data_IF_930007445037
#
_entry.id   IF_930007445037
#
_cell.length_a   1.000
_cell.length_b   1.000
_cell.length_c   1.000
_cell.angle_alpha   90.00
_cell.angle_beta   90.00
_cell.angle_gamma   90.00
#
_symmetry.space_group_name_H-M   'P 1'
#
loop_
_entity.id
_entity.type
_entity.pdbx_description
1 polymer ?
#
# COMPACT_ATOMS: atom_id res chain seq x y z
N UNK A 1 30.20 -3.25 -75.17
CA UNK A 1 28.72 -4.13 -73.60
C UNK A 1 29.55 -3.82 -72.41
N UNK A 2 29.14 -2.32 -71.92
CA UNK A 2 29.55 -2.11 -70.42
C UNK A 2 28.41 -2.93 -69.71
N UNK A 3 28.94 -3.72 -68.53
CA UNK A 3 28.33 -4.11 -67.40
C UNK A 3 28.44 -3.47 -66.35
N UNK A 4 27.23 -2.81 -65.94
CA UNK A 4 26.90 -1.98 -64.94
C UNK A 4 26.82 -2.87 -63.75
N UNK A 5 27.61 -2.87 -62.44
CA UNK A 5 27.64 -3.55 -61.21
C UNK A 5 26.14 -2.84 -60.59
N UNK A 6 25.52 -3.28 -60.17
CA UNK A 6 24.94 -2.41 -58.85
C UNK A 6 25.04 -2.78 -57.57
N UNK A 7 25.39 -1.24 -57.01
CA UNK A 7 25.77 -1.02 -56.03
C UNK A 7 24.45 -1.47 -54.53
N UNK A 8 24.74 -2.54 -53.75
CA UNK A 8 24.19 -2.55 -52.76
C UNK A 8 24.80 -1.85 -51.48
N UNK A 9 23.52 -0.72 -51.31
CA UNK A 9 23.19 0.15 -49.76
C UNK A 9 23.19 -0.88 -48.87
N UNK A 10 24.02 -0.71 -47.82
CA UNK A 10 23.71 -1.64 -46.30
C UNK A 10 23.03 -0.48 -45.69
N UNK A 11 22.08 -0.65 -45.36
CA UNK A 11 21.28 -0.06 -44.28
C UNK A 11 21.37 -0.43 -43.15
N UNK A 12 22.36 0.47 -42.31
CA UNK A 12 22.53 0.10 -40.71
C UNK A 12 21.32 0.05 -39.88
N UNK A 13 20.72 -0.85 -39.43
CA UNK A 13 19.62 -0.80 -38.31
C UNK A 13 20.34 -0.08 -37.12
N UNK A 14 20.24 0.88 -36.39
CA UNK A 14 20.65 1.42 -35.61
C UNK A 14 19.60 0.74 -33.86
N UNK A 15 20.13 -0.26 -33.44
CA UNK A 15 18.77 -0.73 -32.74
C UNK A 15 19.29 0.26 -31.23
N UNK A 16 18.40 1.13 -31.03
CA UNK A 16 18.73 1.82 -29.41
C UNK A 16 18.06 1.18 -28.56
N UNK A 17 19.16 0.33 -28.03
CA UNK A 17 18.86 -0.09 -26.66
C UNK A 17 18.60 1.69 -25.57
N UNK A 18 17.13 0.67 -24.82
CA UNK A 18 16.37 2.18 -24.21
C UNK A 18 16.65 0.84 -22.81
N UNK A 19 17.82 1.61 -22.03
CA UNK A 19 17.92 0.93 -20.76
C UNK A 19 16.96 1.22 -20.02
N UNK A 20 16.10 0.38 -19.54
CA UNK A 20 15.03 0.69 -18.39
C UNK A 20 15.76 0.95 -17.32
N UNK A 21 16.08 2.12 -16.58
CA UNK A 21 16.50 2.09 -15.25
C UNK A 21 15.67 1.72 -14.32
N UNK A 22 15.46 0.65 -13.91
CA UNK A 22 14.65 0.38 -12.99
C UNK A 22 15.01 1.70 -12.09
N UNK A 23 13.34 2.05 -11.18
CA UNK A 23 13.73 2.78 -10.20
C UNK A 23 14.42 2.78 -9.13
N UNK A 24 15.49 3.56 -8.68
CA UNK A 24 16.36 3.10 -7.58
C UNK A 24 15.48 2.77 -6.15
N UNK A 25 15.36 1.95 -5.74
CA UNK A 25 14.52 1.65 -4.34
C UNK A 25 15.24 1.13 -3.08
N UNK A 26 14.63 2.21 -1.90
CA UNK A 26 15.16 1.94 -0.97
C UNK A 26 15.30 1.12 0.20
N UNK A 27 15.66 0.49 0.78
CA UNK A 27 15.08 -0.49 1.70
C UNK A 27 14.84 -0.46 2.65
N UNK A 28 13.97 -0.59 3.48
CA UNK A 28 13.52 0.19 5.04
C UNK A 28 14.47 -0.56 6.21
N UNK A 29 15.22 0.36 6.64
CA UNK A 29 15.93 -0.16 8.19
C UNK A 29 14.86 -0.19 9.02
N UNK A 30 14.76 -0.88 10.44
CA UNK A 30 14.24 -0.68 11.65
C UNK A 30 13.11 -1.44 11.83
N UNK A 31 12.60 -2.65 10.92
CA UNK A 31 11.60 -3.09 10.87
C UNK A 31 11.81 -4.56 11.53
N UNK A 32 11.09 -4.99 11.97
CA UNK A 32 10.50 -6.10 13.04
C UNK A 32 11.86 -7.57 11.83
N UNK A 33 12.40 -8.31 12.36
CA UNK A 33 14.01 -8.88 11.87
C UNK A 33 13.28 -9.76 10.63
N UNK A 34 11.69 -10.00 10.57
CA UNK A 34 10.77 -10.85 9.59
C UNK A 34 10.06 -10.11 8.91
N UNK A 35 10.09 -8.14 8.86
CA UNK A 35 9.53 -8.17 7.69
C UNK A 35 10.53 -7.14 6.92
N UNK A 36 10.27 -7.23 5.31
CA UNK A 36 11.32 -6.23 4.74
C UNK A 36 10.40 -5.26 3.81
N UNK A 37 10.56 -4.80 3.86
CA UNK A 37 9.64 -3.36 2.52
C UNK A 37 10.66 -2.32 1.94
N UNK A 38 10.68 -1.89 0.84
CA UNK A 38 11.10 -1.21 -0.20
C UNK A 38 10.61 -0.06 -0.43
N UNK A 39 11.03 1.41 -0.75
CA UNK A 39 10.70 2.47 -1.13
C UNK A 39 10.91 2.86 -2.59
N UNK A 40 10.41 3.19 -2.91
CA UNK A 40 10.53 4.26 -4.26
C UNK A 40 11.65 5.38 -3.82
N UNK A 41 12.26 5.66 -4.80
CA UNK A 41 13.61 7.12 -4.53
C UNK A 41 12.04 8.48 -4.19
N UNK A 42 13.31 9.10 -2.81
CA UNK A 42 12.10 9.96 -2.44
C UNK A 42 10.99 10.25 -1.80
N UNK A 43 10.38 8.53 -1.40
CA UNK A 43 9.57 8.55 -0.05
C UNK A 43 10.27 8.61 0.89
N UNK A 44 9.97 8.99 1.63
CA UNK A 44 10.40 9.55 3.08
C UNK A 44 9.36 8.19 4.12
N UNK A 45 10.04 7.93 5.43
CA UNK A 45 9.32 6.94 6.31
C UNK A 45 10.03 7.59 7.55
N UNK A 46 9.19 7.76 8.23
CA UNK A 46 8.68 8.10 9.82
C UNK A 46 8.29 7.08 11.05
N UNK A 47 9.16 7.14 11.89
CA UNK A 47 8.14 6.45 13.12
C UNK A 47 6.88 7.20 13.57
N UNK A 48 5.79 5.91 13.62
CA UNK A 48 4.82 6.86 14.66
C UNK A 48 4.82 6.74 16.39
N UNK A 49 4.94 7.55 16.58
CA UNK A 49 4.33 7.97 18.40
C UNK A 49 3.14 7.42 19.39
N UNK A 50 2.06 7.80 17.86
CA UNK A 50 0.56 7.47 18.06
C UNK A 50 -0.07 6.71 17.42
N UNK A 51 -0.19 5.58 17.93
CA UNK A 51 -1.02 4.09 16.74
C UNK A 51 -2.31 4.90 15.55
N UNK A 52 -1.90 5.23 14.45
CA UNK A 52 -2.77 5.72 13.66
C UNK A 52 -4.12 5.11 13.68
N UNK A 53 -4.33 4.24 14.32
CA UNK A 53 -5.59 2.88 14.45
C UNK A 53 -5.94 3.25 15.54
N UNK A 54 -5.40 3.49 16.55
CA UNK A 54 -5.66 3.68 18.04
C UNK A 54 -6.97 4.01 18.17
N UNK A 55 -7.98 4.66 17.38
CA UNK A 55 -9.01 5.80 17.34
C UNK A 55 -9.93 4.67 17.16
N UNK A 56 -11.17 3.61 17.15
CA UNK A 56 -11.96 2.66 16.91
C UNK A 56 -11.83 1.44 16.19
N UNK A 57 -10.83 1.19 16.70
CA UNK A 57 -10.24 -0.21 15.88
C UNK A 57 -10.54 -1.31 16.59
N UNK A 58 -11.35 -2.10 16.25
CA UNK A 58 -11.41 -3.44 16.88
C UNK A 58 -10.02 -4.28 17.21
N UNK A 59 -9.01 -4.10 16.48
CA UNK A 59 -7.81 -5.15 16.64
C UNK A 59 -7.24 -4.16 17.61
N UNK A 60 -7.61 -3.12 17.97
CA UNK A 60 -7.02 -1.94 19.09
C UNK A 60 -7.25 -2.28 20.67
N UNK A 61 -7.88 -3.44 20.77
CA UNK A 61 -8.24 -4.45 21.94
C UNK A 61 -6.41 -5.05 22.31
N UNK A 62 -5.94 -4.70 23.33
CA UNK A 62 -4.67 -5.14 23.85
C UNK A 62 -3.56 -5.95 23.04
N UNK A 63 -3.30 -5.58 21.91
CA UNK A 63 -2.19 -6.76 21.19
C UNK A 63 -0.97 -5.98 21.00
N UNK A 64 0.37 -6.16 21.57
CA UNK A 64 2.07 -5.13 21.73
C UNK A 64 1.85 -4.55 20.15
N UNK A 65 2.06 -3.06 20.24
CA UNK A 65 2.31 -2.91 18.70
C UNK A 65 3.65 -3.23 19.31
N UNK A 66 4.47 -3.66 17.46
CA UNK A 66 5.89 -3.84 17.41
C UNK A 66 6.30 -3.15 16.91
N UNK A 67 5.58 -2.61 15.79
CA UNK A 67 6.24 -1.39 14.54
C UNK A 67 5.02 -0.56 14.38
N UNK A 68 4.84 0.37 13.93
CA UNK A 68 4.37 1.52 13.47
C UNK A 68 5.14 2.64 12.84
N UNK A 69 5.03 2.32 11.27
CA UNK A 69 5.50 3.61 10.50
C UNK A 69 4.39 4.36 9.57
N UNK A 70 4.97 5.19 8.98
CA UNK A 70 3.91 6.08 7.82
C UNK A 70 5.11 6.74 6.78
N UNK A 71 4.83 6.74 5.97
CA UNK A 71 5.29 7.10 4.57
C UNK A 71 5.14 7.84 3.52
N UNK A 72 5.07 8.34 2.51
CA UNK A 72 4.89 9.28 1.53
C UNK A 72 6.22 10.17 0.93
N UNK A 73 5.71 10.50 -0.63
CA UNK A 73 6.87 11.20 -1.09
C UNK A 73 6.84 12.70 -0.50
N UNK A 74 5.90 12.92 0.04
CA UNK A 74 5.39 14.19 0.30
C UNK A 74 5.27 14.28 2.14
N UNK A 75 6.75 15.10 2.35
CA UNK A 75 7.35 15.34 3.72
C UNK A 75 6.00 16.19 4.44
N UNK A 76 5.59 16.94 3.91
CA UNK A 76 4.17 17.36 4.76
C UNK A 76 3.00 17.17 5.34
N UNK A 77 2.63 15.47 4.58
CA UNK A 77 1.88 14.55 4.79
C UNK A 77 1.96 13.89 5.91
N UNK A 78 3.28 13.65 6.24
CA UNK A 78 3.96 13.00 7.26
C UNK A 78 3.84 13.61 8.38
N UNK A 79 4.19 15.20 8.45
CA UNK A 79 4.02 15.67 9.16
C UNK A 79 2.51 15.96 10.36
N UNK A 80 1.41 15.97 9.45
CA UNK A 80 0.39 15.94 10.02
C UNK A 80 -0.31 15.31 10.92
N UNK A 81 0.30 13.83 11.44
CA UNK A 81 0.16 13.01 12.48
C UNK A 81 -0.95 12.36 12.40
N UNK A 82 -1.95 12.34 11.31
CA UNK A 82 -3.16 11.87 11.30
C UNK A 82 -3.03 11.23 9.83
N UNK A 83 -4.06 10.27 9.53
CA UNK A 83 -4.14 9.70 8.07
C UNK A 83 -5.02 10.41 6.80
N UNK A 84 -4.27 11.52 6.05
CA UNK A 84 -4.52 11.91 5.03
C UNK A 84 -5.26 11.03 4.19
N UNK A 85 -6.37 11.12 3.68
CA UNK A 85 -7.17 10.10 2.82
C UNK A 85 -6.88 10.69 1.53
N UNK A 86 -7.17 12.31 1.27
CA UNK A 86 -7.49 13.10 0.27
C UNK A 86 -6.39 13.77 -0.07
N UNK A 87 -5.05 13.44 -0.09
CA UNK A 87 -3.90 13.75 0.02
C UNK A 87 -3.43 14.15 -1.39
N UNK A 88 -2.86 15.18 -1.51
CA UNK A 88 -2.57 15.28 -3.38
C UNK A 88 -1.34 14.24 -3.86
N UNK A 89 -0.78 13.71 -2.56
CA UNK A 89 0.52 12.48 -2.63
C UNK A 89 -0.41 11.52 -1.85
N UNK A 90 0.54 9.93 -2.36
CA UNK A 90 0.23 9.04 -1.46
C UNK A 90 0.71 9.11 0.09
N UNK A 91 0.02 8.70 1.20
CA UNK A 91 -0.29 8.87 2.25
C UNK A 91 -0.15 7.04 2.53
N UNK A 92 1.22 6.61 3.11
CA UNK A 92 0.98 5.20 3.37
C UNK A 92 1.46 4.90 4.89
N UNK A 93 0.96 3.77 5.62
CA UNK A 93 1.40 3.03 6.44
C UNK A 93 1.86 1.60 7.03
N UNK A 94 2.97 1.26 7.74
CA UNK A 94 2.91 -0.09 7.97
C UNK A 94 2.69 0.14 9.06
N UNK A 95 1.58 -1.00 9.68
CA UNK A 95 1.39 -1.33 11.32
C UNK A 95 1.70 -2.73 11.61
N UNK A 96 2.71 -3.47 12.64
CA UNK A 96 2.88 -4.56 12.64
C UNK A 96 2.47 -4.84 14.32
N UNK A 97 1.81 -5.89 14.97
CA UNK A 97 1.12 -6.16 16.09
C UNK A 97 1.25 -8.04 16.62
N UNK A 98 1.40 -7.58 17.61
CA UNK A 98 2.03 -9.11 18.10
C UNK A 98 0.30 -9.80 18.99
N UNK A 99 -0.27 -10.44 18.07
CA UNK A 99 -1.79 -11.30 18.70
C UNK A 99 -0.99 -12.32 19.74
N UNK A 100 -1.83 -12.54 20.46
CA UNK A 100 -1.91 -13.80 21.17
C UNK A 100 -2.62 -15.00 20.32
N UNK A 101 -2.01 -16.43 20.63
CA UNK A 101 -2.43 -17.34 20.22
C UNK A 101 -4.04 -17.41 20.15
N UNK A 102 -4.57 -16.99 21.49
CA UNK A 102 -6.10 -17.13 21.08
C UNK A 102 -7.25 -15.77 20.23
N UNK A 103 -6.71 -14.96 20.22
CA UNK A 103 -6.54 -13.84 19.27
C UNK A 103 -6.80 -13.88 17.76
N UNK A 104 -5.46 -14.68 17.42
CA UNK A 104 -5.05 -15.51 16.34
C UNK A 104 -6.76 -16.17 15.40
N UNK A 105 -6.80 -17.20 16.46
CA UNK A 105 -7.84 -17.89 17.04
C UNK A 105 -9.44 -17.79 16.57
N UNK A 106 -9.58 -16.13 17.30
CA UNK A 106 -10.75 -15.68 17.04
C UNK A 106 -10.37 -14.69 16.01
N UNK A 107 -9.91 -14.26 15.22
CA UNK A 107 -9.81 -13.27 13.97
C UNK A 107 -10.26 -13.74 12.94
N UNK A 108 -10.91 -13.34 12.30
CA UNK A 108 -11.34 -13.53 11.16
C UNK A 108 -10.46 -12.36 9.82
N UNK A 109 -10.52 -12.61 8.45
CA UNK A 109 -10.24 -12.15 7.55
C UNK A 109 -10.95 -11.02 7.31
N UNK A 110 -12.50 -11.41 7.43
CA UNK A 110 -13.09 -9.92 7.75
C UNK A 110 -12.66 -8.83 8.58
N UNK A 111 -12.21 -9.19 10.01
CA UNK A 111 -12.10 -8.56 10.90
C UNK A 111 -10.57 -7.93 10.49
N UNK A 112 -9.54 -8.18 10.05
CA UNK A 112 -8.36 -7.71 9.58
C UNK A 112 -9.07 -6.47 8.27
N UNK A 113 -10.06 -6.94 7.85
CA UNK A 113 -10.10 -6.05 6.37
C UNK A 113 -10.96 -5.10 7.04
N UNK A 114 -11.67 -4.96 7.67
CA UNK A 114 -12.84 -3.88 8.14
C UNK A 114 -11.67 -3.28 9.78
N UNK A 115 -10.38 -3.33 9.94
CA UNK A 115 -9.84 -3.35 11.29
C UNK A 115 -8.92 -1.91 11.02
N UNK A 116 -9.01 -1.38 9.67
CA UNK A 116 -8.31 0.32 9.34
C UNK A 116 -9.08 0.56 8.41
N UNK A 117 -10.05 0.36 7.63
CA UNK A 117 -11.18 0.81 7.26
C UNK A 117 -12.40 0.24 6.96
N UNK A 118 -13.32 0.77 7.95
CA UNK A 118 -15.22 0.11 8.10
C UNK A 118 -15.63 -0.71 6.72
N UNK A 119 -15.13 -1.12 5.86
CA UNK A 119 -15.07 -1.55 4.38
C UNK A 119 -17.02 -2.13 4.07
N UNK A 120 -17.13 -3.36 4.89
CA UNK A 120 -18.33 -3.61 4.93
C UNK A 120 -19.10 -2.99 4.94
N UNK A 121 -19.26 -2.26 6.46
CA UNK A 121 -20.34 -1.32 6.73
C UNK A 121 -20.39 -0.29 5.69
N UNK A 122 -19.29 0.25 5.02
CA UNK A 122 -19.55 1.33 4.24
C UNK A 122 -20.47 0.95 2.98
N UNK A 123 -19.72 -0.60 2.49
CA UNK A 123 -20.03 -1.12 1.47
C UNK A 123 -22.03 -1.48 1.69
N UNK A 124 -22.05 -2.14 2.87
CA UNK A 124 -23.53 -2.35 3.39
C UNK A 124 -24.18 -1.33 3.17
N UNK A 125 -23.99 -0.18 3.67
CA UNK A 125 -24.71 1.34 4.07
C UNK A 125 -25.18 1.71 2.83
N UNK A 126 -24.24 2.19 2.49
CA UNK A 126 -24.39 2.65 0.55
C UNK A 126 -22.91 2.10 -0.38
N UNK A 127 -23.53 1.21 -1.28
CA UNK A 127 -22.83 0.29 -2.07
C UNK A 127 -22.12 1.74 -2.85
N UNK A 128 -22.81 2.62 -3.50
CA UNK A 128 -22.56 3.89 -4.50
C UNK A 128 -21.61 4.28 -4.21
N UNK A 129 -21.21 4.31 -2.51
CA UNK A 129 -20.06 5.26 -2.42
C UNK A 129 -18.43 4.59 -2.63
N UNK A 130 -18.79 3.06 -2.67
CA UNK A 130 -17.81 2.10 -2.77
C UNK A 130 -17.56 1.16 -4.09
N UNK A 131 -16.49 1.36 -4.78
CA UNK A 131 -16.21 0.54 -5.99
C UNK A 131 -14.72 -0.30 -5.58
N UNK A 132 -14.86 -1.80 -5.55
CA UNK A 132 -13.61 -2.82 -5.55
C UNK A 132 -13.23 -2.54 -6.95
N UNK A 133 -12.09 -2.75 -6.74
CA UNK A 133 -10.92 -2.34 -8.18
C UNK A 133 -10.36 -3.70 -8.07
N UNK A 134 -9.57 -4.20 -7.21
CA UNK A 134 -9.21 -5.55 -6.97
C UNK A 134 -9.10 -6.74 -5.53
N UNK A 135 -9.33 -7.48 -5.67
CA UNK A 135 -9.77 -8.16 -4.10
C UNK A 135 -9.00 -9.31 -4.33
N UNK A 136 -8.01 -9.97 -3.33
CA UNK A 136 -7.11 -11.01 -3.73
C UNK A 136 -7.06 -11.47 -2.63
N UNK A 137 -7.39 -12.94 -2.16
CA UNK A 137 -7.06 -13.46 -0.48
C UNK A 137 -5.61 -14.40 -0.43
N UNK A 138 -4.80 -14.03 0.17
CA UNK A 138 -3.41 -14.43 0.36
C UNK A 138 -3.68 -15.59 0.84
N UNK A 139 -2.76 -17.09 0.86
CA UNK A 139 -2.59 -17.51 1.61
C UNK A 139 -0.90 -18.37 1.32
N UNK A 140 -0.30 -17.98 1.53
CA UNK A 140 1.20 -18.44 1.14
C UNK A 140 2.11 -18.81 2.46
N UNK A 141 3.60 -18.68 2.56
CA UNK A 141 4.31 -18.62 3.61
C UNK A 141 4.28 -17.43 4.58
N UNK A 142 4.03 -16.30 4.31
CA UNK A 142 3.78 -14.99 4.80
C UNK A 142 2.80 -15.10 6.11
N UNK A 143 1.55 -16.26 5.48
CA UNK A 143 0.39 -16.26 6.07
C UNK A 143 -0.77 -16.49 5.77
N UNK A 144 -2.28 -16.03 5.72
CA UNK A 144 -3.21 -15.40 5.14
C UNK A 144 -3.57 -14.55 5.87
N UNK A 145 -4.53 -14.08 4.79
CA UNK A 145 -5.18 -12.54 4.73
C UNK A 145 -5.70 -11.87 3.69
N UNK A 146 -5.53 -10.95 3.04
CA UNK A 146 -6.14 -10.10 2.09
C UNK A 146 -5.75 -9.13 1.04
N UNK A 147 -5.32 -8.87 0.11
CA UNK A 147 -5.44 -7.58 -0.34
C UNK A 147 -6.06 -6.95 -1.69
N UNK A 148 -6.56 -5.88 -1.19
CA UNK A 148 -7.72 -4.72 -1.55
C UNK A 148 -7.48 -3.54 -2.16
N UNK A 149 -7.82 -3.63 -2.74
CA UNK A 149 -7.98 -2.27 -3.79
C UNK A 149 -9.39 -1.88 -4.04
N UNK A 150 -9.57 -0.39 -3.35
CA UNK A 150 -10.90 -0.09 -3.51
C UNK A 150 -10.87 1.50 -3.93
N UNK A 151 -11.87 2.11 -4.64
CA UNK A 151 -12.03 3.47 -4.06
C UNK A 151 -13.24 4.06 -3.01
N UNK A 152 -13.45 5.35 -2.49
CA UNK A 152 -14.61 5.56 -1.94
C UNK A 152 -14.36 6.96 -2.37
N UNK A 153 -16.05 6.90 -1.83
CA UNK A 153 -16.05 8.84 -2.16
C UNK A 153 -16.75 9.19 -0.58
N UNK A 154 -15.34 10.15 -0.77
CA UNK A 154 -15.72 10.84 0.61
C UNK A 154 -16.85 12.08 0.45
N UNK A 155 -17.36 12.31 1.98
CA UNK A 155 -18.47 13.99 1.79
C UNK A 155 -17.28 14.78 2.23
N UNK A 156 -17.72 16.16 1.76
CA UNK A 156 -17.20 17.08 1.95
C UNK A 156 -17.31 17.65 3.47
N UNK A 157 -17.58 17.06 4.46
CA UNK A 157 -17.30 17.22 5.11
C UNK A 157 -16.20 15.60 5.96
N UNK A 158 -15.81 15.00 5.22
CA UNK A 158 -14.59 14.46 5.30
C UNK A 158 -13.53 14.11 4.65
N UNK A 159 -13.01 15.89 3.98
CA UNK A 159 -11.72 16.38 3.55
C UNK A 159 -11.32 17.03 3.82
N UNK A 160 -10.31 17.18 3.32
CA UNK A 160 -9.01 18.48 4.33
C UNK A 160 -9.76 20.31 3.62
N UNK A 161 -10.24 19.94 2.33
CA UNK A 161 -10.59 21.26 1.73
C UNK A 161 -11.97 21.60 1.75
N UNK A 162 -13.01 20.63 2.00
CA UNK A 162 -14.22 20.84 2.41
C UNK A 162 -14.80 20.40 0.82
N UNK A 163 -14.40 19.75 -0.18
CA UNK A 163 -14.59 19.52 -1.49
C UNK A 163 -15.13 17.86 -1.33
N UNK A 164 -16.18 17.26 -1.63
CA UNK A 164 -15.69 15.79 -1.91
C UNK A 164 -14.94 15.37 -2.70
N UNK A 165 -14.49 14.32 -2.29
CA UNK A 165 -13.32 13.77 -2.88
C UNK A 165 -13.32 12.09 -3.65
N UNK A 166 -12.88 11.86 -4.54
CA UNK A 166 -12.53 10.16 -4.39
C UNK A 166 -11.11 9.70 -4.22
N UNK A 167 -11.45 8.67 -3.29
CA UNK A 167 -10.28 8.60 -2.81
C UNK A 167 -9.91 6.98 -3.23
N UNK A 168 -8.47 6.61 -3.71
CA UNK A 168 -8.36 5.04 -3.95
C UNK A 168 -7.25 4.71 -2.60
N UNK A 169 -7.61 3.34 -2.14
CA UNK A 169 -7.35 2.71 -0.72
C UNK A 169 -6.80 1.17 -1.43
N UNK A 170 -5.10 1.15 -1.31
CA UNK A 170 -4.68 -0.05 -1.32
C UNK A 170 -4.42 -0.44 0.12
N UNK A 171 -5.20 -1.74 0.62
CA UNK A 171 -5.14 -2.13 1.69
C UNK A 171 -4.55 -3.73 1.44
N UNK A 172 -3.33 -3.97 2.44
CA UNK A 172 -2.88 -5.73 2.52
C UNK A 172 -2.60 -5.83 3.79
N UNK A 173 -3.73 -6.90 4.15
CA UNK A 173 -3.83 -7.26 5.84
C UNK A 173 -3.28 -8.27 5.54
N UNK A 174 -1.90 -8.90 6.57
CA UNK A 174 -1.70 -10.45 6.59
C UNK A 174 -1.53 -11.21 8.15
N UNK A 175 -2.08 -11.86 8.59
CA UNK A 175 -1.96 -12.58 9.72
C UNK A 175 -1.09 -13.67 9.70
N UNK A 176 0.03 -14.08 10.41
CA UNK A 176 1.08 -15.32 10.54
C UNK A 176 0.90 -16.04 11.68
N UNK A 177 0.06 -16.87 11.57
CA UNK A 177 0.29 -18.08 12.34
C UNK A 177 1.65 -18.31 13.47
N UNK A 178 2.81 -18.23 12.15
CA UNK A 178 3.92 -18.79 12.94
C UNK A 178 4.85 -17.74 13.69
N UNK A 179 4.74 -16.34 13.51
CA UNK A 179 4.74 -15.25 14.72
C UNK A 179 3.90 -15.01 15.30
N UNK A 180 2.68 -15.20 15.34
CA UNK A 180 1.49 -14.52 15.45
C UNK A 180 1.59 -13.09 15.49
N UNK A 181 2.06 -12.75 14.41
CA UNK A 181 1.77 -11.04 13.68
C UNK A 181 0.63 -10.67 12.80
N UNK A 182 0.25 -9.76 12.74
CA UNK A 182 -0.78 -9.36 12.18
C UNK A 182 -0.01 -7.82 11.88
N UNK A 183 0.00 -8.02 10.18
CA UNK A 183 0.70 -7.15 9.67
C UNK A 183 0.18 -6.53 8.79
N UNK A 184 -0.28 -4.93 8.81
CA UNK A 184 -1.21 -4.21 8.06
C UNK A 184 -0.31 -3.08 7.31
N UNK A 185 -0.11 -3.16 5.79
CA UNK A 185 0.20 -2.35 5.29
C UNK A 185 -0.87 -1.38 4.15
N UNK A 186 -1.00 -0.63 4.39
CA UNK A 186 -2.16 0.77 3.52
C UNK A 186 -1.33 1.84 2.86
N UNK A 187 -2.01 2.09 1.71
CA UNK A 187 -1.99 3.12 1.03
C UNK A 187 -2.77 4.13 0.09
N UNK A 188 -2.90 5.20 0.46
CA UNK A 188 -4.14 5.53 0.16
C UNK A 188 -4.16 7.15 -0.70
N UNK A 189 -4.79 8.05 -1.56
CA UNK A 189 -4.61 9.27 -1.67
C UNK A 189 -6.05 9.27 -2.73
N UNK A 190 -5.80 10.48 -3.46
CA UNK A 190 -7.20 11.20 -4.48
C UNK A 190 -6.92 10.00 -5.29
N UNK A 191 -8.21 9.46 -6.59
CA UNK A 191 -7.88 8.42 -7.32
C UNK A 191 -7.63 8.88 -8.31
N UNK A 192 -7.30 10.32 -8.68
CA UNK A 192 -6.25 10.79 -9.79
C UNK A 192 -4.48 11.07 -9.38
N UNK A 193 -4.47 11.37 -8.34
CA UNK A 193 -3.31 10.90 -6.97
C UNK A 193 -2.81 9.72 -7.36
N UNK A 194 -3.60 8.81 -7.53
CA UNK A 194 -3.60 7.08 -7.11
C UNK A 194 -2.77 6.33 -8.30
N UNK A 195 -3.52 7.38 -9.53
CA UNK A 195 -3.30 7.03 -10.86
C UNK A 195 -2.20 7.08 -11.29
N UNK A 196 -1.73 8.80 -10.59
CA UNK A 196 -0.07 9.11 -10.88
C UNK A 196 1.03 8.11 -10.29
N UNK A 197 0.40 7.59 -9.27
CA UNK A 197 1.40 7.03 -8.32
C UNK A 197 1.56 5.25 -8.16
N UNK A 198 0.46 4.44 -9.25
CA UNK A 198 0.08 3.26 -8.97
C UNK A 198 1.33 2.58 -8.96
N UNK A 199 2.28 2.61 -10.51
CA UNK A 199 3.38 1.91 -10.19
C UNK A 199 4.71 1.93 -9.15
N UNK A 200 4.16 2.71 -8.38
CA UNK A 200 5.51 3.32 -6.84
C UNK A 200 4.30 2.32 -6.31
N UNK A 201 3.16 2.86 -5.95
CA UNK A 201 2.65 1.50 -4.95
C UNK A 201 2.64 0.25 -5.22
N UNK A 202 2.24 0.05 -6.57
CA UNK A 202 2.34 -1.76 -6.75
C UNK A 202 4.18 -2.11 -6.35
N UNK A 203 4.77 -1.44 -6.80
CA UNK A 203 6.29 -1.30 -6.01
C UNK A 203 6.06 -1.78 -4.63
N UNK A 204 5.99 -0.88 -4.06
CA UNK A 204 5.75 -0.60 -2.58
C UNK A 204 5.02 -2.29 -2.04
N UNK A 205 4.00 -2.29 -2.54
CA UNK A 205 2.95 -3.82 -2.00
C UNK A 205 3.51 -5.05 -2.66
N UNK A 206 3.73 -4.88 -3.71
CA UNK A 206 4.93 -5.85 -3.74
C UNK A 206 6.20 -6.52 -3.52
N UNK A 207 6.99 -5.11 -2.71
CA UNK A 207 8.24 -6.02 -2.08
C UNK A 207 7.73 -5.79 -0.92
N UNK A 208 6.66 -5.78 -0.14
CA UNK A 208 6.60 -6.38 1.11
C UNK A 208 6.65 -7.55 1.62
N UNK A 209 7.66 -8.03 2.21
CA UNK A 209 7.56 -9.35 2.36
C UNK A 209 7.58 -9.71 4.20
N UNK A 210 6.87 -10.92 4.70
CA UNK A 210 7.57 -11.27 5.94
C UNK A 210 7.54 -12.90 5.94
N UNK A 211 9.21 -12.69 6.58
CA UNK A 211 9.60 -13.95 6.56
C UNK A 211 9.13 -14.49 7.98
N UNK A 212 8.94 -16.00 7.87
CA UNK A 212 8.59 -16.87 9.12
C UNK A 212 10.10 -17.74 9.64
#
# INVERSE_FOLDING_TARGET
MRVHAPRMALIGTLVVATACTAPSATLVSGLPKDTMLTLPKGWQMVDVVADPLAVNNPLNVGPEVLDAKVFSPDPNELAAGSIVLDGSAPYGFLHIRQFTQEQIAETSIRDLRNGVFPFDKTRAKNPAVLKVIAQTPISDQRGFGEHLTFSVRLPSSATSDGISASVTIDQTVIMSPATNHVSVLFVACTSDCFEVYQSQIDGIVNSWRTTT
#
